data_IF_479210718988
#
_entry.id   IF_479210718988
#
_cell.length_a   1.000
_cell.length_b   1.000
_cell.length_c   1.000
_cell.angle_alpha   90.00
_cell.angle_beta   90.00
_cell.angle_gamma   90.00
#
_symmetry.space_group_name_H-M   'P 1'
#
loop_
_entity.id
_entity.type
_entity.pdbx_description
1 polymer ?
#
# COMPACT_ATOMS: atom_id res chain seq x y z
N UNK A 1 31.27 -8.77 39.84
CA UNK A 1 31.21 -7.79 39.25
C UNK A 1 33.20 -6.98 39.40
N UNK A 2 33.54 -6.78 38.21
CA UNK A 2 35.58 -6.29 38.34
C UNK A 2 35.22 -5.04 38.97
N UNK A 3 36.53 -5.06 39.53
CA UNK A 3 36.82 -3.62 40.20
C UNK A 3 36.51 -2.39 38.99
N UNK A 4 37.12 -2.62 37.74
CA UNK A 4 37.20 -1.68 36.34
C UNK A 4 34.92 -1.39 36.57
N UNK A 5 34.72 -2.16 36.52
CA UNK A 5 32.94 -2.08 36.19
C UNK A 5 32.58 -1.19 37.46
N UNK A 6 32.88 -0.96 38.82
CA UNK A 6 32.31 -0.32 39.84
C UNK A 6 32.68 0.98 39.42
N UNK A 7 34.11 1.22 38.98
CA UNK A 7 34.83 2.42 38.84
C UNK A 7 33.72 2.80 37.20
N UNK A 8 33.54 2.24 36.50
CA UNK A 8 32.93 2.70 35.37
C UNK A 8 31.55 2.93 35.35
N UNK A 9 30.74 2.36 36.39
CA UNK A 9 29.45 2.99 37.00
C UNK A 9 29.78 4.32 37.68
N UNK A 10 29.99 4.54 38.47
CA UNK A 10 30.34 5.91 39.41
C UNK A 10 30.43 6.72 38.48
N UNK A 11 31.52 6.50 37.64
CA UNK A 11 31.73 7.51 36.20
C UNK A 11 31.06 7.96 35.44
N UNK A 12 30.03 7.27 35.38
CA UNK A 12 29.08 7.05 34.22
C UNK A 12 27.39 8.13 35.16
N UNK A 13 27.43 7.60 36.29
CA UNK A 13 26.65 8.35 37.07
C UNK A 13 27.10 9.60 37.64
N UNK A 14 28.46 10.24 37.40
CA UNK A 14 28.89 11.50 37.88
C UNK A 14 28.36 12.29 36.62
N UNK A 15 28.62 11.69 35.40
CA UNK A 15 28.65 12.40 34.08
C UNK A 15 27.36 12.18 33.45
N UNK A 16 26.24 11.96 34.61
CA UNK A 16 24.62 10.97 33.91
C UNK A 16 23.93 12.17 32.96
N UNK A 17 23.94 13.48 32.61
CA UNK A 17 23.52 14.61 32.40
C UNK A 17 23.55 14.37 30.62
N UNK A 18 24.88 14.32 30.42
CA UNK A 18 25.62 13.84 29.15
C UNK A 18 25.32 12.11 28.78
N UNK A 19 25.41 11.27 29.77
CA UNK A 19 24.96 10.41 29.41
C UNK A 19 23.77 9.84 28.93
N UNK A 20 22.63 10.94 29.53
CA UNK A 20 21.55 10.78 29.10
C UNK A 20 21.09 11.51 27.98
N UNK A 21 21.73 12.34 27.41
CA UNK A 21 21.64 13.73 26.01
C UNK A 21 21.98 12.54 25.14
N UNK A 22 23.33 11.76 24.96
CA UNK A 22 23.74 10.78 24.37
C UNK A 22 22.70 9.72 23.96
N UNK A 23 21.79 9.13 25.42
CA UNK A 23 20.91 8.13 25.39
C UNK A 23 19.56 8.71 24.57
N UNK A 24 19.19 9.34 24.57
CA UNK A 24 17.88 10.33 23.91
C UNK A 24 18.18 10.59 22.35
N UNK A 25 19.36 10.77 22.03
CA UNK A 25 19.82 10.92 21.01
C UNK A 25 19.77 9.66 19.68
N UNK A 26 20.73 9.12 20.36
CA UNK A 26 20.68 7.62 20.26
C UNK A 26 19.40 6.70 20.15
N UNK A 27 18.36 6.68 21.13
CA UNK A 27 17.13 6.46 21.05
C UNK A 27 16.16 7.19 20.26
N UNK A 28 16.18 8.66 19.99
CA UNK A 28 15.70 9.03 19.02
C UNK A 28 15.53 8.47 17.79
N UNK A 29 17.20 8.62 17.41
CA UNK A 29 17.61 7.91 16.00
C UNK A 29 17.05 6.65 15.62
N UNK A 30 17.01 5.77 16.78
CA UNK A 30 16.56 4.42 16.49
C UNK A 30 15.52 4.22 16.60
N UNK A 31 14.32 4.62 17.42
CA UNK A 31 12.80 5.13 17.34
C UNK A 31 12.62 5.55 15.99
N UNK A 32 13.04 6.32 15.52
CA UNK A 32 12.40 6.79 14.29
C UNK A 32 12.65 6.28 13.02
N UNK A 33 13.63 5.03 12.89
CA UNK A 33 14.12 4.11 11.99
C UNK A 33 12.98 2.91 12.26
N UNK A 34 12.66 2.54 13.69
CA UNK A 34 11.48 1.55 13.94
C UNK A 34 10.52 1.48 13.56
N UNK A 35 9.77 3.03 13.79
CA UNK A 35 8.33 3.50 13.26
C UNK A 35 8.37 3.40 11.89
N UNK A 36 9.36 4.14 10.85
CA UNK A 36 9.13 4.41 9.94
C UNK A 36 9.42 2.72 9.02
N UNK A 37 10.06 1.90 9.54
CA UNK A 37 10.29 0.87 8.95
C UNK A 37 9.16 -0.32 9.54
N UNK A 38 8.47 -0.27 10.60
CA UNK A 38 7.37 -0.82 11.11
C UNK A 38 5.81 -0.64 10.27
N UNK A 39 6.00 0.85 10.47
CA UNK A 39 4.90 1.79 9.95
C UNK A 39 4.59 1.34 8.21
N UNK A 40 5.66 1.10 7.75
CA UNK A 40 5.76 0.83 6.37
C UNK A 40 5.30 -0.68 5.79
N UNK A 41 5.81 -1.37 7.31
CA UNK A 41 5.88 -2.89 6.84
C UNK A 41 4.34 -3.40 7.17
N UNK A 42 3.60 -2.45 8.13
CA UNK A 42 2.15 -3.03 8.76
C UNK A 42 1.42 -2.15 7.66
N UNK A 43 1.65 -1.31 6.63
CA UNK A 43 0.86 -0.76 5.69
C UNK A 43 0.94 -1.76 4.21
N UNK A 44 2.25 -2.19 3.99
CA UNK A 44 2.76 -2.67 2.47
C UNK A 44 1.98 -4.09 2.59
N UNK A 45 1.72 -5.05 4.10
CA UNK A 45 1.10 -5.98 4.45
C UNK A 45 -0.42 -5.94 4.20
N UNK A 46 -0.81 -4.96 5.01
CA UNK A 46 -2.36 -4.43 5.09
C UNK A 46 -2.98 -4.31 3.62
N UNK A 47 -1.92 -3.46 2.58
CA UNK A 47 -2.09 -3.00 1.11
C UNK A 47 -1.98 -4.53 0.71
N UNK A 48 -1.85 -5.23 0.40
CA UNK A 48 -0.94 -7.11 -0.08
C UNK A 48 -2.66 -7.75 0.49
N UNK A 49 -2.82 -7.87 1.46
CA UNK A 49 -4.16 -9.02 1.86
C UNK A 49 -5.20 -8.56 1.37
N UNK A 50 -5.31 -6.83 1.24
CA UNK A 50 -6.10 -6.09 0.81
C UNK A 50 -6.48 -6.79 -0.82
N UNK A 51 -5.33 -6.55 -1.49
CA UNK A 51 -5.20 -6.56 -3.31
C UNK A 51 -5.39 -7.79 -3.08
N UNK A 52 -5.04 -9.29 -2.22
CA UNK A 52 -5.42 -10.31 -2.62
C UNK A 52 -6.83 -10.74 -2.34
N UNK A 53 -7.46 -9.92 -1.44
CA UNK A 53 -8.63 -10.31 -1.26
C UNK A 53 -9.98 -10.09 -1.85
N UNK A 54 -9.40 -8.81 -2.70
CA UNK A 54 -10.14 -8.10 -3.54
C UNK A 54 -9.79 -8.59 -4.99
N UNK A 55 -8.94 -9.79 -5.54
CA UNK A 55 -7.95 -9.81 -6.67
C UNK A 55 -7.82 -8.87 -7.51
N UNK A 56 -6.84 -7.68 -6.89
CA UNK A 56 -6.21 -6.59 -7.60
C UNK A 56 -5.91 -7.14 -8.67
N UNK A 57 -5.93 -6.68 -10.25
CA UNK A 57 -5.20 -7.28 -11.18
C UNK A 57 -3.35 -6.57 -11.26
N UNK A 58 -2.76 -7.54 -11.00
CA UNK A 58 -1.19 -6.81 -11.12
C UNK A 58 -0.71 -6.09 -12.70
N UNK A 59 -1.48 -6.29 -13.82
CA UNK A 59 -0.75 -5.67 -14.88
C UNK A 59 -2.62 -5.19 -15.58
N UNK A 60 -2.34 -3.89 -16.03
CA UNK A 60 -3.55 -3.16 -16.40
C UNK A 60 -3.32 -2.81 -17.74
N UNK A 61 -3.73 -2.70 -18.98
CA UNK A 61 -3.60 -2.66 -20.52
C UNK A 61 -4.75 -1.68 -21.05
N UNK A 62 -4.84 -0.67 -21.51
CA UNK A 62 -5.91 -0.03 -22.04
C UNK A 62 -5.67 0.25 -23.65
N UNK A 63 -6.89 -0.15 -24.19
CA UNK A 63 -7.21 -0.11 -25.98
C UNK A 63 -8.38 0.40 -26.08
N UNK A 64 -7.89 0.90 -27.10
CA UNK A 64 -9.82 1.95 -27.84
C UNK A 64 -10.55 0.89 -28.44
N UNK A 65 -9.85 -0.01 -29.08
CA UNK A 65 -11.29 -1.15 -29.37
C UNK A 65 -10.58 -2.57 -29.97
N UNK A 66 -10.82 -3.04 -28.94
CA UNK A 66 -10.06 -4.92 -28.53
C UNK A 66 -11.49 -5.47 -28.59
N UNK A 67 -11.52 -6.68 -29.54
CA UNK A 67 -12.84 -8.07 -29.50
C UNK A 67 -12.33 -8.41 -28.38
N UNK A 68 -13.81 -9.31 -27.94
CA UNK A 68 -13.54 -9.76 -26.90
C UNK A 68 -13.00 -11.35 -26.84
N UNK A 69 -12.89 -11.71 -27.91
CA UNK A 69 -12.29 -12.79 -28.44
C UNK A 69 -10.62 -13.02 -27.92
N UNK A 70 -10.71 -11.81 -28.02
CA UNK A 70 -8.99 -11.49 -27.69
C UNK A 70 -8.48 -12.29 -25.90
N UNK A 71 -9.71 -12.51 -25.26
CA UNK A 71 -9.48 -12.65 -24.00
C UNK A 71 -9.02 -13.99 -23.11
N UNK A 72 -9.44 -15.04 -24.49
CA UNK A 72 -9.39 -16.33 -24.30
C UNK A 72 -7.53 -16.53 -24.91
N UNK A 73 -7.10 -15.68 -25.66
CA UNK A 73 -5.53 -15.75 -26.46
C UNK A 73 -4.85 -15.13 -24.76
N UNK A 74 -5.10 -14.23 -24.41
CA UNK A 74 -4.48 -13.26 -23.29
C UNK A 74 -4.42 -14.48 -22.13
N UNK A 75 -5.66 -15.47 -21.69
CA UNK A 75 -5.47 -16.58 -20.98
C UNK A 75 -4.54 -17.42 -21.27
N UNK A 76 -3.95 -17.94 -22.41
CA UNK A 76 -3.66 -18.74 -22.47
C UNK A 76 -1.53 -18.55 -22.30
N UNK A 77 -1.45 -17.46 -22.04
CA UNK A 77 -0.09 -16.84 -22.21
C UNK A 77 0.29 -17.55 -20.78
N UNK A 78 1.34 -18.25 -20.44
CA UNK A 78 1.94 -18.54 -19.71
C UNK A 78 2.11 -18.18 -18.50
N UNK A 79 1.88 -17.66 -17.35
CA UNK A 79 1.54 -17.24 -16.14
C UNK A 79 0.51 -16.43 -16.36
N UNK A 80 -0.32 -16.39 -17.17
CA UNK A 80 -1.54 -15.41 -16.74
C UNK A 80 -2.97 -16.41 -15.92
N UNK A 81 -2.82 -16.20 -14.94
CA UNK A 81 -3.83 -16.70 -13.92
C UNK A 81 -5.35 -16.30 -13.92
N UNK A 82 -5.61 -15.15 -14.36
CA UNK A 82 -6.53 -14.84 -14.71
C UNK A 82 -7.18 -13.54 -15.73
N UNK A 83 -7.89 -13.44 -16.35
CA UNK A 83 -7.98 -12.16 -17.34
C UNK A 83 -9.29 -11.23 -16.91
N UNK A 84 -9.34 -9.82 -17.48
CA UNK A 84 -10.59 -9.40 -17.33
C UNK A 84 -10.94 -8.19 -17.81
N UNK A 85 -11.66 -7.97 -18.74
CA UNK A 85 -12.07 -7.07 -19.36
C UNK A 85 -13.22 -5.81 -18.67
N UNK A 86 -13.04 -4.57 -19.29
CA UNK A 86 -13.77 -3.52 -18.46
C UNK A 86 -13.54 -2.27 -19.63
N UNK A 87 -14.91 -1.41 -19.50
CA UNK A 87 -14.42 -0.15 -20.00
C UNK A 87 -14.46 0.59 -18.74
N UNK A 88 -13.76 1.75 -19.21
CA UNK A 88 -12.85 2.81 -17.96
C UNK A 88 -13.12 4.04 -18.83
N UNK A 89 -13.90 4.73 -18.57
CA UNK A 89 -13.62 6.27 -19.40
C UNK A 89 -14.48 7.24 -18.16
N UNK A 90 -13.02 7.99 -18.68
CA UNK A 90 -13.70 9.88 -17.77
C UNK A 90 -14.79 10.35 -17.93
N UNK A 91 -15.26 10.77 -17.40
CA UNK A 91 -16.60 11.51 -17.03
C UNK A 91 -16.73 13.08 -16.25
N UNK A 92 -17.56 13.82 -16.67
CA UNK A 92 -17.62 15.24 -16.17
C UNK A 92 -18.98 14.83 -15.09
N UNK A 93 -18.47 15.23 -13.94
CA UNK A 93 -19.61 14.42 -12.32
C UNK A 93 -20.20 15.88 -12.27
N UNK A 94 -21.69 15.88 -12.51
CA UNK A 94 -22.28 17.00 -11.28
C UNK A 94 -22.14 16.46 -10.24
N UNK A 95 -21.59 17.23 -9.16
CA UNK A 95 -21.49 16.76 -7.57
C UNK A 95 -21.62 18.41 -7.11
N UNK A 96 -22.92 17.77 -6.05
CA UNK A 96 -23.25 19.04 -5.52
C UNK A 96 -22.20 19.36 -4.48
N UNK A 97 -22.50 21.04 -4.42
CA UNK A 97 -21.40 21.64 -3.79
C UNK A 97 -20.15 21.77 -4.41
N UNK A 98 -19.84 21.58 -5.41
CA UNK A 98 -18.47 21.98 -5.94
C UNK A 98 -19.22 23.18 -7.51
N UNK A 99 -18.40 24.36 -7.08
CA UNK A 99 -18.54 25.37 -8.12
C UNK A 99 -18.46 25.24 -9.74
N UNK A 100 -17.67 23.51 -9.93
CA UNK A 100 -17.16 23.18 -10.87
C UNK A 100 -17.23 21.64 -11.51
N UNK A 101 -17.81 21.17 -12.83
CA UNK A 101 -17.87 19.55 -12.47
C UNK A 101 -16.38 18.92 -12.11
N UNK A 102 -16.79 18.07 -11.69
CA UNK A 102 -15.31 17.27 -11.17
C UNK A 102 -15.17 15.92 -11.32
N UNK A 103 -14.17 15.80 -12.81
CA UNK A 103 -13.72 14.62 -13.16
C UNK A 103 -13.53 13.27 -12.80
N UNK A 104 -14.53 12.44 -12.83
CA UNK A 104 -15.15 10.66 -12.19
C UNK A 104 -14.26 10.54 -13.66
N UNK A 105 -14.44 8.48 -12.99
CA UNK A 105 -13.54 7.39 -13.74
C UNK A 105 -14.95 6.62 -13.58
N UNK A 106 -15.52 5.97 -14.91
CA UNK A 106 -16.76 5.34 -15.17
C UNK A 106 -16.18 3.53 -15.50
N UNK A 107 -16.62 2.58 -14.74
CA UNK A 107 -15.79 1.75 -14.86
C UNK A 107 -16.85 0.68 -14.85
N UNK A 108 -17.35 0.27 -15.79
CA UNK A 108 -18.32 -0.97 -15.98
C UNK A 108 -17.69 -2.41 -15.50
N UNK A 109 -19.37 -2.54 -14.66
CA UNK A 109 -19.19 -3.83 -13.81
C UNK A 109 -19.71 -4.77 -14.86
N UNK A 110 -19.37 -6.32 -14.72
CA UNK A 110 -20.20 -7.49 -15.18
C UNK A 110 -21.37 -7.47 -15.10
N UNK A 111 -22.22 -7.73 -16.42
CA UNK A 111 -24.07 -7.89 -16.23
C UNK A 111 -24.20 -8.99 -15.31
N UNK A 112 -23.80 -9.77 -15.06
CA UNK A 112 -23.94 -10.98 -14.28
C UNK A 112 -22.99 -11.48 -13.23
N UNK A 113 -23.40 -11.57 -11.61
CA UNK A 113 -22.13 -11.63 -10.91
C UNK A 113 -20.81 -10.77 -10.24
N UNK A 114 -19.76 -10.86 -9.83
CA UNK A 114 -19.20 -10.04 -8.86
C UNK A 114 -18.13 -10.47 -10.26
N UNK A 115 -17.27 -9.24 -10.53
CA UNK A 115 -15.90 -9.13 -11.28
C UNK A 115 -15.13 -10.72 -10.91
N UNK A 116 -14.18 -10.71 -11.76
CA UNK A 116 -13.02 -12.04 -11.74
C UNK A 116 -12.04 -10.93 -10.98
N UNK A 117 -11.65 -10.33 -11.55
CA UNK A 117 -10.33 -9.38 -11.04
C UNK A 117 -11.26 -8.09 -10.36
N UNK A 118 -10.30 -7.26 -9.62
CA UNK A 118 -10.52 -5.90 -8.86
C UNK A 118 -11.94 -5.91 -8.61
N UNK A 119 -12.09 -6.83 -7.51
CA UNK A 119 -13.50 -6.96 -6.97
C UNK A 119 -13.94 -5.24 -6.67
N UNK A 120 -15.66 -5.01 -6.33
CA UNK A 120 -15.63 -3.61 -5.56
C UNK A 120 -15.92 -3.70 -4.31
N UNK A 121 -15.24 -2.86 -2.92
CA UNK A 121 -15.82 -2.68 -2.29
C UNK A 121 -16.82 -1.51 -1.43
N UNK A 122 -17.70 -1.62 -1.53
CA UNK A 122 -18.37 -0.23 -1.17
C UNK A 122 -19.10 -0.64 0.49
N UNK A 123 -18.72 0.44 1.32
CA UNK A 123 -19.15 0.10 2.58
C UNK A 123 -20.02 1.46 3.12
#
# INVERSE_FOLDING_TARGET
>A
MRALDIKLFRDLVRLWAQALAIALVVGGGVATLLLAVGSYRSLDETRTAYYERYRFADVFATVRRAPKALLGRIAEIPGVASVDARIAQFALLETPGLAAPATGVVISLPEIGEPKLNRLYIR
#
